data_IF_393000410542
#
_entry.id   IF_393000410542
#
_cell.length_a   1.000
_cell.length_b   1.000
_cell.length_c   1.000
_cell.angle_alpha   90.00
_cell.angle_beta   90.00
_cell.angle_gamma   90.00
#
_symmetry.space_group_name_H-M   'P 1'
#
loop_
_entity.id
_entity.type
_entity.pdbx_description
1 polymer ?
#
# COMPACT_ATOMS: atom_id res chain seq x y z
N UNK A 1 -4.41 -17.18 27.64
CA UNK A 1 -4.58 -16.52 26.17
C UNK A 1 -3.13 -15.96 25.63
N UNK A 2 -2.46 -16.09 25.00
CA UNK A 2 -1.75 -15.37 24.62
C UNK A 2 -1.83 -13.88 24.19
N UNK A 3 -1.43 -12.77 24.65
CA UNK A 3 -1.76 -11.48 23.90
C UNK A 3 -0.49 -11.23 22.44
N UNK A 4 -1.16 -12.04 21.44
CA UNK A 4 -0.84 -11.69 20.51
C UNK A 4 -0.74 -10.25 19.69
N UNK A 5 0.18 -9.54 20.37
CA UNK A 5 0.49 -7.96 20.33
C UNK A 5 1.33 -8.16 19.02
N UNK A 6 0.49 -6.87 18.08
CA UNK A 6 0.86 -6.64 16.69
C UNK A 6 1.78 -5.45 17.21
N UNK A 7 3.30 -5.33 16.68
CA UNK A 7 3.78 -4.41 16.67
C UNK A 7 4.75 -4.04 15.22
N UNK A 8 4.61 -2.70 15.03
CA UNK A 8 5.42 -1.83 13.75
C UNK A 8 6.48 -2.35 13.70
N UNK A 9 7.43 -2.32 12.72
CA UNK A 9 9.04 -3.03 12.16
C UNK A 9 8.90 -1.99 10.50
N UNK A 10 10.11 -1.02 11.13
CA UNK A 10 10.19 -0.42 10.36
C UNK A 10 11.91 -0.78 10.22
N UNK A 11 12.39 -1.62 8.93
CA UNK A 11 13.83 -1.99 8.69
C UNK A 11 14.59 -0.90 7.82
N UNK A 12 15.57 -0.55 7.36
CA UNK A 12 16.34 0.19 6.68
C UNK A 12 17.16 -1.28 6.49
N UNK A 13 17.19 -1.15 5.04
CA UNK A 13 18.23 -2.06 4.16
C UNK A 13 18.08 -1.48 2.79
N UNK A 14 19.74 -1.21 2.51
CA UNK A 14 19.87 -0.28 1.48
C UNK A 14 19.75 0.75 1.50
N UNK A 15 18.72 1.59 0.36
CA UNK A 15 18.31 2.66 0.19
C UNK A 15 16.61 2.54 0.13
N UNK A 16 16.29 1.10 1.00
CA UNK A 16 14.74 0.71 0.60
C UNK A 16 14.44 0.80 2.23
N UNK A 17 13.42 1.62 2.64
CA UNK A 17 12.90 1.27 3.38
C UNK A 17 11.50 -0.34 3.78
N UNK A 18 11.96 -0.92 4.81
CA UNK A 18 11.19 -2.02 4.75
C UNK A 18 9.98 -1.86 5.88
N UNK A 19 8.99 -2.20 5.31
CA UNK A 19 7.82 -2.41 6.50
C UNK A 19 6.83 -3.04 6.67
N UNK A 20 6.91 -3.25 8.00
CA UNK A 20 5.95 -4.65 7.91
C UNK A 20 5.54 -4.72 9.98
N UNK A 21 4.98 -5.98 10.14
CA UNK A 21 4.83 -5.90 11.91
C UNK A 21 5.51 -7.07 12.17
N UNK A 22 5.41 -7.19 13.84
CA UNK A 22 5.76 -8.38 14.46
C UNK A 22 4.47 -8.66 14.84
N UNK A 23 3.95 -10.09 14.40
CA UNK A 23 2.51 -10.95 14.53
C UNK A 23 3.15 -12.14 14.73
N UNK A 24 2.80 -12.37 16.51
CA UNK A 24 3.01 -13.94 16.52
C UNK A 24 4.73 -14.35 17.09
N UNK A 25 5.42 -13.34 17.11
CA UNK A 25 6.88 -13.36 17.34
C UNK A 25 7.24 -13.56 15.68
N UNK A 26 6.80 -13.15 14.71
CA UNK A 26 7.20 -12.94 13.43
C UNK A 26 7.25 -11.88 12.69
N UNK A 27 8.12 -11.35 12.11
CA UNK A 27 8.28 -10.56 10.84
C UNK A 27 7.20 -10.56 10.32
N UNK A 28 6.31 -10.43 9.66
CA UNK A 28 5.55 -9.87 8.34
C UNK A 28 5.89 -8.52 7.81
N UNK A 29 6.78 -9.03 6.06
CA UNK A 29 7.06 -7.72 5.58
C UNK A 29 5.95 -7.51 4.53
N UNK A 30 5.44 -5.79 4.82
CA UNK A 30 4.44 -6.20 3.53
C UNK A 30 4.74 -5.21 2.78
N UNK A 31 5.87 -4.15 2.75
CA UNK A 31 6.23 -3.86 1.34
C UNK A 31 7.40 -2.97 1.61
N UNK A 32 8.49 -2.32 0.72
CA UNK A 32 9.55 -1.40 0.51
C UNK A 32 9.38 -0.27 -0.03
N UNK A 33 9.68 0.90 0.59
CA UNK A 33 9.61 2.10 -0.01
C UNK A 33 11.03 2.69 -0.19
N UNK A 34 10.96 3.68 -1.34
CA UNK A 34 12.32 4.26 -1.67
C UNK A 34 11.94 5.50 -2.56
N UNK A 35 12.68 6.66 -2.17
CA UNK A 35 12.67 7.98 -3.02
C UNK A 35 13.74 7.84 -4.24
N UNK A 36 13.83 8.56 -5.47
CA UNK A 36 14.92 8.67 -6.13
C UNK A 36 14.99 9.83 -5.93
N UNK A 37 16.24 10.29 -6.82
CA UNK A 37 16.90 11.91 -6.74
C UNK A 37 16.11 12.95 -7.81
N UNK A 38 15.49 12.26 -8.40
CA UNK A 38 14.36 13.40 -8.82
C UNK A 38 12.65 13.55 -8.17
N UNK A 39 13.03 12.83 -7.05
CA UNK A 39 11.36 12.86 -6.10
C UNK A 39 10.92 11.59 -6.20
N UNK A 40 10.85 10.98 -7.47
CA UNK A 40 9.69 9.71 -7.51
C UNK A 40 9.90 9.16 -6.18
N UNK A 41 8.55 8.77 -6.27
CA UNK A 41 8.20 7.36 -4.57
C UNK A 41 8.05 6.08 -5.56
N UNK A 42 8.60 5.18 -5.01
CA UNK A 42 8.69 3.85 -5.42
C UNK A 42 8.19 3.00 -4.20
N UNK A 43 6.92 2.68 -4.00
CA UNK A 43 6.15 1.46 -3.09
C UNK A 43 6.60 -0.08 -3.92
N UNK A 44 7.26 -0.69 -3.28
CA UNK A 44 7.10 -2.47 -3.96
C UNK A 44 6.36 -3.48 -2.34
N UNK A 45 5.45 -3.81 -3.50
CA UNK A 45 4.48 -5.00 -2.13
C UNK A 45 5.35 -6.01 -2.04
N UNK A 46 5.55 -7.21 -1.02
CA UNK A 46 6.01 -7.94 -0.78
C UNK A 46 5.01 -9.26 -1.40
N UNK A 47 4.16 -9.15 -1.81
CA UNK A 47 2.94 -9.85 -2.14
C UNK A 47 3.41 -10.50 -3.67
N UNK A 48 3.25 -11.79 -3.02
CA UNK A 48 3.63 -12.87 -4.21
C UNK A 48 1.92 -13.67 -3.98
N UNK A 49 2.14 -13.60 -5.88
CA UNK A 49 0.59 -13.95 -6.54
C UNK A 49 0.91 -15.39 -7.24
N UNK A 50 -0.04 -16.42 -7.22
CA UNK A 50 0.23 -16.92 -7.63
C UNK A 50 -0.33 -17.79 -9.15
N UNK A 51 -0.53 -16.79 -9.54
CA UNK A 51 -0.99 -16.41 -11.03
C UNK A 51 -2.47 -16.08 -11.44
N UNK A 52 -2.94 -15.39 -9.84
CA UNK A 52 -4.22 -15.52 -9.67
C UNK A 52 -4.81 -13.67 -10.67
N UNK A 53 -5.49 -13.10 -10.59
CA UNK A 53 -5.68 -11.95 -10.88
C UNK A 53 -5.70 -10.98 -9.80
N UNK A 54 -4.99 -10.03 -9.99
CA UNK A 54 -5.39 -8.44 -9.30
C UNK A 54 -6.48 -7.92 -9.78
N UNK A 55 -7.02 -7.94 -8.85
CA UNK A 55 -7.98 -6.85 -9.24
C UNK A 55 -7.58 -4.95 -8.95
N UNK A 56 -7.26 -4.16 -10.19
CA UNK A 56 -6.90 -2.99 -9.70
C UNK A 56 -8.06 -1.84 -10.45
N UNK A 57 -8.19 -0.60 -9.44
CA UNK A 57 -9.14 0.10 -10.25
C UNK A 57 -9.00 1.25 -9.23
N UNK A 58 -10.33 2.26 -8.74
CA UNK A 58 -10.39 3.64 -8.33
C UNK A 58 -11.32 3.12 -7.15
N UNK A 59 -11.31 3.72 -5.99
CA UNK A 59 -12.26 4.10 -4.98
C UNK A 59 -12.26 5.13 -4.38
N UNK A 60 -13.55 5.38 -3.61
CA UNK A 60 -13.81 7.13 -3.59
C UNK A 60 -14.03 6.23 -1.72
N UNK A 61 -12.78 7.09 -0.87
CA UNK A 61 -12.82 7.25 1.04
C UNK A 61 -14.11 7.90 1.47
N UNK A 62 -15.11 7.18 1.66
CA UNK A 62 -15.94 7.81 2.82
C UNK A 62 -16.34 8.22 3.94
N UNK A 63 -15.45 8.71 4.79
CA UNK A 63 -15.25 8.59 6.27
C UNK A 63 -13.69 7.30 6.41
N UNK A 64 -13.95 6.68 6.83
CA UNK A 64 -12.93 5.34 6.81
C UNK A 64 -13.21 4.03 5.81
N UNK A 65 -14.36 3.93 5.74
CA UNK A 65 -14.75 2.73 4.41
C UNK A 65 -14.47 3.14 2.91
N UNK A 66 -13.96 2.50 2.33
CA UNK A 66 -13.58 2.43 0.90
C UNK A 66 -15.00 2.03 0.29
N UNK A 67 -15.36 2.82 -0.40
CA UNK A 67 -17.12 2.77 -1.21
C UNK A 67 -16.87 2.98 -2.71
N UNK A 68 -17.78 2.59 -3.38
CA UNK A 68 -17.60 2.90 -4.77
C UNK A 68 -16.39 2.09 -5.87
N UNK A 69 -16.29 1.20 -5.25
CA UNK A 69 -15.17 0.11 -6.08
C UNK A 69 -15.60 0.35 -7.52
N UNK A 70 -14.72 0.57 -8.31
CA UNK A 70 -14.79 0.67 -9.69
C UNK A 70 -13.66 0.23 -10.55
N UNK A 71 -13.69 -1.46 -10.39
CA UNK A 71 -12.88 -2.40 -11.38
C UNK A 71 -12.51 -1.50 -12.70
N UNK A 72 -10.99 -1.56 -12.81
CA UNK A 72 -10.50 -0.77 -14.15
C UNK A 72 -10.15 -2.07 -15.10
N UNK A 73 -8.86 -2.79 -14.07
CA UNK A 73 -8.38 -3.73 -14.91
C UNK A 73 -8.19 -5.12 -14.06
N UNK A 74 -7.94 -6.40 -14.54
CA UNK A 74 -7.09 -7.25 -14.07
C UNK A 74 -5.70 -7.29 -14.75
N UNK A 75 -5.00 -7.88 -13.68
CA UNK A 75 -3.93 -8.48 -14.03
C UNK A 75 -3.33 -9.59 -13.11
N UNK A 76 -2.40 -10.92 -14.00
CA UNK A 76 -1.80 -11.79 -13.37
C UNK A 76 -0.41 -11.35 -13.05
N UNK A 77 -0.10 -11.35 -11.90
CA UNK A 77 1.41 -11.39 -11.95
C UNK A 77 2.01 -12.62 -10.72
N UNK A 78 3.12 -12.63 -11.18
CA UNK A 78 4.29 -14.03 -10.60
C UNK A 78 4.84 -13.48 -9.38
N UNK A 79 5.24 -12.42 -9.79
CA UNK A 79 6.34 -12.08 -8.40
C UNK A 79 6.79 -10.55 -7.62
N UNK A 80 5.63 -10.38 -7.05
CA UNK A 80 4.76 -9.19 -6.62
C UNK A 80 4.84 -8.21 -7.62
N UNK A 81 4.10 -6.64 -7.33
CA UNK A 81 3.96 -5.61 -7.93
C UNK A 81 4.77 -4.31 -7.58
N UNK A 82 5.00 -3.53 -7.71
CA UNK A 82 5.31 -2.47 -7.74
C UNK A 82 4.97 -1.00 -8.37
N UNK A 83 4.08 0.11 -7.42
CA UNK A 83 3.93 1.16 -8.26
C UNK A 83 4.88 2.25 -7.67
N UNK A 84 5.04 3.22 -9.06
CA UNK A 84 6.08 4.20 -8.36
C UNK A 84 5.04 5.55 -9.59
N UNK A 85 5.28 6.29 -8.66
CA UNK A 85 4.81 7.83 -8.70
C UNK A 85 6.34 8.62 -9.32
N UNK A 86 5.63 9.88 -10.47
CA UNK A 86 6.65 10.54 -11.02
C UNK A 86 6.09 11.89 -11.20
N UNK A 87 6.44 12.92 -10.05
CA UNK A 87 5.89 14.11 -9.87
C UNK A 87 5.89 15.16 -11.42
N UNK A 88 6.92 15.08 -11.48
CA UNK A 88 7.01 15.63 -12.85
C UNK A 88 6.80 15.25 -14.19
N UNK A 89 6.39 14.30 -14.19
CA UNK A 89 5.70 13.61 -15.43
C UNK A 89 4.25 13.16 -14.81
N UNK A 90 3.94 13.46 -13.75
CA UNK A 90 2.28 13.51 -13.47
C UNK A 90 1.73 12.02 -13.73
N UNK A 91 2.63 11.09 -13.65
CA UNK A 91 2.30 9.27 -14.01
C UNK A 91 2.43 8.79 -13.11
N UNK A 92 1.73 7.51 -12.77
CA UNK A 92 2.12 6.31 -11.66
C UNK A 92 1.98 5.08 -12.75
N UNK A 93 2.85 4.28 -12.14
CA UNK A 93 2.98 3.26 -12.92
C UNK A 93 2.70 1.89 -11.75
N UNK A 94 1.83 0.82 -12.37
CA UNK A 94 1.82 -0.05 -11.98
C UNK A 94 2.36 -1.26 -12.81
N UNK A 95 3.38 -1.85 -11.79
CA UNK A 95 4.23 -2.88 -12.24
C UNK A 95 4.63 -4.21 -11.67
N UNK A 96 4.79 -5.18 -12.53
CA UNK A 96 4.94 -6.67 -12.49
C UNK A 96 6.67 -6.17 -11.42
N UNK A 97 6.91 -6.62 -10.56
CA UNK A 97 8.53 -6.56 -10.02
C UNK A 97 9.54 -7.55 -10.87
N UNK A 98 9.38 -8.57 -11.32
CA UNK A 98 10.05 -9.14 -12.20
C UNK A 98 9.21 -9.63 -13.65
N UNK A 99 9.27 -9.31 -14.94
CA UNK A 99 10.86 -8.32 -15.54
C UNK A 99 10.37 -6.79 -15.48
N UNK A 100 9.72 -6.10 -14.47
CA UNK A 100 9.63 -4.72 -14.32
C UNK A 100 8.64 -4.10 -15.56
N UNK A 101 7.69 -5.17 -16.09
CA UNK A 101 6.76 -4.69 -17.24
C UNK A 101 5.97 -3.64 -16.46
N UNK A 102 5.79 -2.95 -17.07
CA UNK A 102 4.47 -1.34 -17.08
C UNK A 102 3.56 -2.62 -17.11
N UNK A 103 2.65 -2.24 -16.64
CA UNK A 103 1.25 -3.03 -16.52
C UNK A 103 0.21 -2.49 -17.06
N UNK A 104 -0.14 -1.06 -16.08
CA UNK A 104 -1.33 -0.44 -16.06
C UNK A 104 -0.36 1.01 -16.19
N UNK A 105 -0.56 2.35 -16.96
CA UNK A 105 -0.15 3.43 -16.69
C UNK A 105 -1.46 4.72 -16.24
N UNK A 106 -1.65 5.36 -15.03
CA UNK A 106 -2.57 6.34 -14.78
C UNK A 106 -1.77 7.43 -15.11
N UNK A 107 -2.17 8.60 -15.74
CA UNK A 107 -1.73 9.83 -15.92
C UNK A 107 -2.93 10.84 -15.10
N UNK A 108 -2.42 11.06 -13.79
CA UNK A 108 -3.43 12.11 -13.04
C UNK A 108 -2.71 13.78 -12.85
N UNK A 109 -3.00 14.68 -12.28
CA UNK A 109 -2.44 15.67 -12.26
C UNK A 109 -2.42 15.81 -10.86
N UNK A 110 -1.21 15.68 -10.08
CA UNK A 110 -1.00 15.21 -8.43
C UNK A 110 0.01 16.22 -7.67
N UNK A 111 0.46 16.62 -8.74
CA UNK A 111 1.95 17.79 -8.13
C UNK A 111 1.93 18.97 -9.09
N UNK A 112 1.95 20.22 -8.41
CA UNK A 112 2.57 20.51 -7.12
C UNK A 112 1.05 20.16 -6.11
N UNK A 113 1.63 19.36 -4.85
CA UNK A 113 0.31 18.96 -4.03
C UNK A 113 0.30 20.17 -3.12
N UNK A 114 -0.80 20.79 -3.50
CA UNK A 114 -2.02 22.04 -2.87
C UNK A 114 -2.72 21.38 -1.59
N UNK A 115 -3.14 20.41 -1.64
CA UNK A 115 -3.97 19.67 -0.14
C UNK A 115 -3.53 18.36 -0.21
N UNK A 116 -4.05 17.39 0.88
CA UNK A 116 -3.70 16.16 0.99
C UNK A 116 -4.52 15.20 0.24
N UNK A 117 -4.48 14.30 -0.02
CA UNK A 117 -4.46 12.82 -0.98
C UNK A 117 -4.29 11.82 -0.68
N UNK A 118 -5.58 11.05 -0.85
CA UNK A 118 -4.73 8.82 -0.42
C UNK A 118 -4.45 9.03 -1.90
N UNK A 119 -3.29 7.86 -2.24
CA UNK A 119 -3.32 7.26 -3.97
C UNK A 119 -3.07 6.11 -3.42
N UNK A 120 -3.05 5.31 -2.63
CA UNK A 120 -2.83 3.86 -3.05
C UNK A 120 -3.55 3.46 -1.89
N UNK A 121 -4.25 2.43 -1.55
CA UNK A 121 -4.79 1.55 -1.02
C UNK A 121 -4.86 -0.15 -1.36
N UNK A 122 -4.18 -0.98 -0.18
CA UNK A 122 -3.77 -1.94 -0.50
C UNK A 122 -4.16 -2.75 0.95
N UNK A 123 -4.55 -3.93 0.30
CA UNK A 123 -5.76 -5.02 1.63
C UNK A 123 -4.73 -5.68 1.43
N UNK A 124 -4.19 -6.66 2.31
CA UNK A 124 -3.95 -8.01 2.90
C UNK A 124 -4.49 -8.91 3.21
N UNK A 125 -4.35 -10.40 3.02
CA UNK A 125 -4.68 -11.62 3.73
C UNK A 125 -4.75 -11.26 4.59
N UNK A 126 -5.80 -12.33 5.77
CA UNK A 126 -5.58 -12.28 7.32
C UNK A 126 -4.14 -12.30 7.67
N UNK A 127 -3.91 -12.31 8.65
CA UNK A 127 -2.39 -12.19 9.37
C UNK A 127 -1.93 -13.36 9.79
N UNK A 128 -2.93 -14.35 9.80
CA UNK A 128 -2.77 -15.55 10.22
C UNK A 128 -2.16 -16.16 9.13
N UNK A 129 -2.14 -15.95 7.99
CA UNK A 129 -2.00 -16.84 6.80
C UNK A 129 -0.77 -16.58 6.82
N UNK A 130 -0.64 -15.37 6.64
CA UNK A 130 0.60 -14.34 6.43
C UNK A 130 1.97 -15.08 6.66
N UNK A 131 3.10 -15.44 5.64
CA UNK A 131 4.45 -16.05 6.21
C UNK A 131 5.35 -15.19 6.03
N UNK A 132 6.40 -15.33 6.97
CA UNK A 132 7.53 -14.60 7.60
C UNK A 132 8.18 -14.00 5.80
N UNK A 133 9.26 -13.06 6.25
CA UNK A 133 9.98 -12.52 5.15
C UNK A 133 10.83 -13.66 3.90
N UNK A 134 11.20 -15.21 4.73
CA UNK A 134 11.78 -15.87 3.54
C UNK A 134 11.14 -16.74 2.67
N UNK A 135 9.46 -16.59 3.69
CA UNK A 135 8.26 -17.15 2.52
C UNK A 135 7.45 -16.46 1.79
N UNK A 136 7.12 -16.99 0.76
CA UNK A 136 6.38 -16.13 -0.10
C UNK A 136 4.74 -15.99 -0.16
N UNK A 137 4.16 -15.55 0.83
CA UNK A 137 2.72 -15.37 0.72
C UNK A 137 1.88 -14.90 -0.08
N UNK A 138 1.12 -16.33 -0.26
CA UNK A 138 0.12 -16.47 -1.45
C UNK A 138 -1.32 -15.76 -0.65
N UNK A 139 -1.48 -14.63 -1.74
CA UNK A 139 -2.32 -13.44 -1.34
C UNK A 139 -3.72 -14.10 -1.81
N UNK A 140 -4.06 -15.46 -2.44
CA UNK A 140 -4.98 -15.86 -3.30
C UNK A 140 -5.29 -17.11 -2.28
N UNK A 141 -4.56 -17.58 -1.42
CA UNK A 141 -4.96 -19.11 -1.31
C UNK A 141 -6.44 -18.51 -0.51
N UNK A 142 -7.56 -19.91 -0.75
CA UNK A 142 -8.78 -19.98 -0.34
C UNK A 142 -8.87 -19.72 1.69
N UNK A 143 -8.95 -18.75 2.25
CA UNK A 143 -9.26 -18.71 3.61
C UNK A 143 -9.91 -19.36 4.43
N UNK A 144 -9.66 -19.90 5.07
CA UNK A 144 -11.17 -20.38 6.61
C UNK A 144 -11.55 -19.61 6.93
N UNK A 145 -13.22 -19.80 7.21
CA UNK A 145 -13.46 -18.90 7.92
C UNK A 145 -13.46 -18.69 9.41
N UNK A 146 -12.31 -19.39 9.77
CA UNK A 146 -11.98 -18.89 11.49
C UNK A 146 -10.95 -17.49 11.39
N UNK A 147 -10.24 -17.27 10.06
CA UNK A 147 -9.95 -15.83 10.83
C UNK A 147 -10.06 -14.64 10.46
N UNK A 148 -9.83 -13.88 11.33
CA UNK A 148 -9.90 -12.41 11.87
C UNK A 148 -9.78 -11.25 11.40
N UNK A 149 -8.46 -11.08 10.84
CA UNK A 149 -7.77 -9.75 11.10
C UNK A 149 -6.92 -9.15 9.62
N UNK A 150 -7.21 -8.23 8.60
CA UNK A 150 -6.42 -8.14 7.63
C UNK A 150 -5.98 -6.89 7.77
N UNK A 151 -5.00 -6.33 6.73
CA UNK A 151 -4.35 -5.19 6.90
C UNK A 151 -4.88 -4.06 6.06
N UNK A 152 -5.14 -3.21 6.28
CA UNK A 152 -5.30 -2.17 4.80
C UNK A 152 -4.19 -0.83 4.87
N UNK A 153 -3.03 -1.34 3.67
CA UNK A 153 -2.19 -0.39 3.51
C UNK A 153 -2.41 0.84 3.05
N UNK A 154 -2.58 2.02 3.46
CA UNK A 154 -2.98 2.98 2.57
C UNK A 154 -1.33 4.18 2.94
N UNK A 155 -1.52 4.80 1.13
CA UNK A 155 -0.33 5.85 1.30
C UNK A 155 -1.15 7.18 0.91
N UNK A 156 -0.81 8.06 2.06
CA UNK A 156 -1.37 9.65 1.68
C UNK A 156 0.42 10.47 0.78
N UNK A 157 -0.35 11.37 0.15
CA UNK A 157 0.81 12.44 -0.09
C UNK A 157 0.01 13.75 0.65
N UNK A 158 0.87 14.82 1.07
CA UNK A 158 0.53 15.44 1.99
C UNK A 158 1.76 16.70 1.04
N UNK A 159 1.37 18.24 1.34
CA UNK A 159 2.28 19.23 1.35
C UNK A 159 3.14 19.36 2.23
N UNK A 160 4.08 19.49 1.74
CA UNK A 160 5.83 19.33 2.00
C UNK A 160 5.81 20.17 3.49
N UNK A 161 5.03 21.06 3.71
CA UNK A 161 5.32 22.33 4.66
C UNK A 161 4.32 22.33 5.69
N UNK A 162 3.60 20.75 5.68
CA UNK A 162 2.03 20.74 6.19
C UNK A 162 3.15 20.31 8.26
N UNK A 163 2.47 21.50 8.88
CA UNK A 163 2.92 21.43 10.34
C UNK A 163 2.02 20.46 11.25
N UNK A 164 0.80 20.80 11.00
CA UNK A 164 -0.25 19.76 11.70
C UNK A 164 -0.53 17.96 10.85
N UNK A 165 -0.03 16.97 11.34
CA UNK A 165 -0.65 15.47 10.75
C UNK A 165 -1.09 14.74 12.02
N UNK A 166 -2.49 14.81 11.80
CA UNK A 166 -3.45 14.45 12.81
C UNK A 166 -3.16 12.82 12.39
N UNK A 167 -2.74 11.79 13.05
CA UNK A 167 -3.18 10.02 12.57
C UNK A 167 -4.32 10.10 12.49
N UNK A 168 -5.16 9.24 11.36
CA UNK A 168 -6.07 8.90 11.26
C UNK A 168 -6.72 8.33 12.86
N UNK A 169 -7.34 8.35 13.42
CA UNK A 169 -7.63 7.11 14.78
C UNK A 169 -8.19 5.82 15.00
N UNK A 170 -7.97 5.47 13.42
CA UNK A 170 -8.14 3.79 13.54
C UNK A 170 -6.79 3.30 12.48
N UNK A 171 -5.68 4.77 12.03
CA UNK A 171 -4.28 3.46 12.01
C UNK A 171 -4.06 3.52 13.12
N UNK A 172 -3.67 1.95 13.53
CA UNK A 172 -2.70 1.32 13.93
C UNK A 172 -1.48 1.91 14.03
N UNK A 173 -0.83 2.05 12.70
CA UNK A 173 0.54 2.18 12.91
C UNK A 173 0.86 3.59 11.70
N UNK A 174 1.65 4.36 11.59
CA UNK A 174 2.15 5.19 10.66
C UNK A 174 3.98 5.26 10.62
N UNK A 175 4.09 5.15 9.05
CA UNK A 175 5.64 5.54 8.22
C UNK A 175 5.52 7.24 7.82
N UNK A 176 6.56 8.28 8.43
CA UNK A 176 6.78 9.49 7.34
C UNK A 176 8.22 9.09 6.10
N UNK A 177 7.37 9.43 5.22
CA UNK A 177 8.54 9.10 4.17
C UNK A 177 8.82 10.42 3.85
N UNK A 178 10.43 11.58 4.02
CA UNK A 178 10.29 12.91 3.80
C UNK A 178 10.58 12.76 2.45
N UNK A 179 10.26 13.39 1.27
CA UNK A 179 10.75 13.63 -0.17
C UNK A 179 11.49 15.21 -0.36
N UNK A 180 11.86 16.12 -1.17
CA UNK A 180 12.10 17.44 -1.23
C UNK A 180 10.59 18.26 -1.73
N UNK A 181 9.96 17.18 -1.77
CA UNK A 181 8.71 17.78 -3.16
C UNK A 181 7.71 18.02 -1.99
N UNK A 182 7.63 16.80 -1.44
CA UNK A 182 5.89 16.44 -0.85
C UNK A 182 6.15 15.42 -0.02
N UNK A 183 5.28 15.06 1.24
CA UNK A 183 5.20 14.11 2.60
C UNK A 183 4.29 13.18 2.27
N UNK A 184 5.15 12.27 2.48
CA UNK A 184 4.46 10.34 1.76
C UNK A 184 4.25 9.72 3.66
N UNK A 185 2.78 9.54 3.53
CA UNK A 185 2.41 8.64 4.96
C UNK A 185 1.93 7.58 4.22
N UNK A 186 2.56 6.34 4.97
CA UNK A 186 2.06 5.03 4.77
C UNK A 186 1.40 4.57 6.20
N UNK A 187 0.31 4.71 6.02
CA UNK A 187 -0.67 4.34 7.36
C UNK A 187 -0.84 2.84 7.04
N UNK A 188 -1.29 1.75 7.97
CA UNK A 188 -1.30 0.51 8.18
C UNK A 188 -2.71 0.43 9.38
N UNK A 189 -3.96 0.00 8.75
CA UNK A 189 -4.97 0.22 9.46
C UNK A 189 -5.29 -1.03 9.71
N UNK A 190 -6.09 -1.89 10.88
CA UNK A 190 -6.34 -3.35 11.15
C UNK A 190 -7.98 -3.45 10.81
N UNK A 191 -8.30 -4.10 9.98
CA UNK A 191 -9.99 -4.16 9.71
C UNK A 191 -10.22 -5.78 10.65
N UNK A 192 -11.27 -5.85 10.43
CA UNK A 192 -11.81 -6.93 11.17
C UNK A 192 -12.61 -7.55 10.13
N UNK A 193 -12.65 -7.77 8.68
CA UNK A 193 -13.06 -8.24 7.65
C UNK A 193 -12.15 -8.75 6.96
N UNK A 194 -12.55 -9.83 6.44
CA UNK A 194 -11.77 -10.76 5.19
C UNK A 194 -11.84 -10.00 3.59
N UNK A 195 -10.76 -8.80 3.39
CA UNK A 195 -10.21 -8.87 2.37
C UNK A 195 -9.59 -9.52 1.19
N UNK A 196 -9.72 -9.53 -0.06
CA UNK A 196 -8.75 -10.17 -0.77
C UNK A 196 -7.45 -8.91 -1.20
N UNK A 197 -6.71 -9.66 -2.07
CA UNK A 197 -5.62 -8.96 -2.14
C UNK A 197 -6.44 -7.61 -3.16
N UNK A 198 -6.60 -6.37 -3.19
CA UNK A 198 -6.87 -5.61 -3.78
C UNK A 198 -5.96 -4.23 -3.89
N UNK A 199 -6.02 -3.66 -5.11
CA UNK A 199 -5.45 -2.13 -4.96
C UNK A 199 -6.08 -1.26 -5.76
N UNK A 200 -6.33 -0.43 -4.60
CA UNK A 200 -7.06 0.66 -5.15
C UNK A 200 -6.38 2.17 -5.62
N UNK A 201 -6.32 2.95 -6.22
CA UNK A 201 -6.18 4.16 -5.98
C UNK A 201 -7.67 5.18 -5.96
N UNK A 202 -7.47 6.44 -5.43
CA UNK A 202 -8.09 7.39 -4.97
C UNK A 202 -9.22 7.72 -7.02
N UNK A 203 -10.54 7.95 -6.61
CA UNK A 203 -11.04 8.35 -7.94
C UNK A 203 -10.59 9.85 -7.86
N UNK A 204 -10.59 10.36 -9.99
CA UNK A 204 -10.50 11.74 -10.03
C UNK A 204 -10.94 13.00 -9.28
N UNK A 205 -11.61 12.34 -8.79
CA UNK A 205 -12.59 14.05 -7.94
C UNK A 205 -12.12 13.80 -6.33
N UNK A 206 -11.02 13.20 -5.84
CA UNK A 206 -10.43 12.99 -4.86
C UNK A 206 -9.11 13.12 -5.12
N UNK A 207 -8.95 13.60 -5.99
CA UNK A 207 -7.31 14.27 -6.60
C UNK A 207 -7.45 15.68 -7.07
N UNK A 208 -8.21 16.19 -6.03
CA UNK A 208 -8.54 17.54 -6.79
C UNK A 208 -6.86 18.23 -5.78
N UNK A 209 -6.31 19.08 -6.71
CA UNK A 209 -5.45 20.03 -6.42
C UNK A 209 -6.42 21.15 -5.39
#
# INVERSE_FOLDING_TARGET
>A
MNNDKIEPVSKLDKKESRLGVNWRNKWINFCSVNFTEDGSFIFSSKFHNNKEPIEVGTSRLVGQTLVNHKKEQNHIISNGCHISLHPEKQVMHFRENFPGKILYTRKFHWYPVDTPFNLLYLYSPPLDTCLADKKKCPFFTPIQDNYTSSIQLKIDLFPRDTQEHFPQKNSVWIFWGYCPRYLVRISFNLINQRVPALIYWPEDSELKL
#
